data_IF_914308926885
#
_entry.id   IF_914308926885
#
_cell.length_a   1.000
_cell.length_b   1.000
_cell.length_c   1.000
_cell.angle_alpha   90.00
_cell.angle_beta   90.00
_cell.angle_gamma   90.00
#
_symmetry.space_group_name_H-M   'P 1'
#
loop_
_entity.id
_entity.type
_entity.pdbx_description
1 polymer ?
#
# COMPACT_ATOMS: atom_id res chain seq x y z
N UNK A 1 -10.87 -5.72 -30.01
CA UNK A 1 -10.49 -5.77 -28.76
C UNK A 1 -9.89 -4.71 -27.72
N UNK A 2 -10.13 -4.75 -26.56
CA UNK A 2 -9.93 -3.64 -25.69
C UNK A 2 -8.69 -4.07 -24.56
N UNK A 3 -8.21 -2.69 -24.28
CA UNK A 3 -6.90 -3.21 -23.76
C UNK A 3 -6.89 -1.80 -22.65
N UNK A 4 -6.47 -2.08 -21.33
CA UNK A 4 -5.80 -1.01 -20.99
C UNK A 4 -4.58 -0.37 -21.21
N UNK A 5 -3.91 0.46 -21.76
CA UNK A 5 -2.57 0.59 -21.93
C UNK A 5 -2.00 2.28 -21.12
N UNK A 6 -0.73 2.50 -21.47
CA UNK A 6 -0.52 4.13 -20.35
C UNK A 6 0.64 4.93 -21.52
N UNK A 7 0.57 4.85 -22.66
CA UNK A 7 1.14 5.66 -23.55
C UNK A 7 0.91 7.28 -22.97
N UNK A 8 0.39 7.27 -23.09
CA UNK A 8 0.16 9.27 -22.62
C UNK A 8 0.75 9.74 -20.85
N UNK A 9 1.13 8.29 -20.65
CA UNK A 9 1.57 8.23 -19.03
C UNK A 9 0.58 7.22 -17.65
N UNK A 10 -0.96 7.55 -18.47
CA UNK A 10 -1.92 7.15 -17.12
C UNK A 10 -2.15 5.78 -18.36
N UNK A 11 -2.86 4.87 -17.47
CA UNK A 11 -3.22 3.53 -17.83
C UNK A 11 -5.24 4.16 -18.56
N UNK A 12 -4.83 4.90 -19.98
CA UNK A 12 -6.41 4.58 -20.41
C UNK A 12 -6.66 3.77 -21.28
N UNK A 13 -8.19 3.33 -21.66
CA UNK A 13 -8.81 1.95 -22.43
C UNK A 13 -9.14 2.53 -23.90
N UNK A 14 -8.19 1.46 -24.96
CA UNK A 14 -8.27 1.40 -26.11
C UNK A 14 -8.98 0.72 -26.61
N UNK A 15 -9.58 0.63 -27.60
CA UNK A 15 -10.45 -0.45 -28.75
C UNK A 15 -9.05 -0.39 -29.83
N UNK A 16 -8.82 -1.81 -30.53
CA UNK A 16 -8.24 -2.17 -31.16
C UNK A 16 -9.22 -2.28 -32.45
N UNK A 17 -8.77 -1.72 -33.54
CA UNK A 17 -9.60 -2.25 -34.49
C UNK A 17 -9.26 -3.38 -35.34
N UNK A 18 -9.54 -4.76 -35.71
CA UNK A 18 -9.11 -5.69 -36.72
C UNK A 18 -9.12 -4.81 -37.93
N UNK A 19 -8.40 -5.17 -38.95
CA UNK A 19 -8.46 -4.55 -40.24
C UNK A 19 -10.00 -5.32 -40.96
N UNK A 20 -10.59 -4.99 -41.40
CA UNK A 20 -11.33 -5.47 -42.07
C UNK A 20 -11.15 -5.87 -43.82
N UNK A 21 -10.01 -5.97 -43.86
CA UNK A 21 -9.34 -5.41 -45.23
C UNK A 21 -8.04 -6.45 -45.75
N UNK A 22 -8.82 -7.41 -45.83
CA UNK A 22 -7.95 -8.91 -46.38
C UNK A 22 -9.11 -9.62 -46.94
N UNK A 23 -9.60 -9.93 -48.24
CA UNK A 23 -10.57 -11.15 -48.75
C UNK A 23 -9.54 -12.40 -48.05
N UNK A 24 -10.57 -13.14 -47.22
CA UNK A 24 -10.14 -14.41 -46.66
C UNK A 24 -10.44 -15.15 -48.43
N UNK A 25 -9.16 -15.09 -49.23
CA UNK A 25 -8.93 -16.24 -50.00
C UNK A 25 -7.86 -17.09 -49.32
N UNK A 26 -8.55 -17.91 -48.66
CA UNK A 26 -7.83 -19.76 -48.63
C UNK A 26 -6.21 -19.81 -48.01
N UNK A 27 -6.27 -19.85 -46.94
CA UNK A 27 -5.44 -20.03 -46.08
C UNK A 27 -5.44 -20.70 -45.08
N UNK A 28 -5.34 -21.78 -44.45
CA UNK A 28 -5.85 -22.43 -43.60
C UNK A 28 -4.45 -22.70 -42.98
N UNK A 29 -4.00 -21.23 -42.15
CA UNK A 29 -3.20 -21.67 -40.65
C UNK A 29 -3.62 -20.50 -40.03
N UNK A 30 -4.01 -20.46 -38.55
CA UNK A 30 -4.93 -19.56 -38.19
C UNK A 30 -3.90 -18.53 -37.41
N UNK A 31 -2.93 -17.83 -38.23
CA UNK A 31 -2.40 -16.57 -37.74
C UNK A 31 -3.39 -15.20 -38.48
N UNK A 32 -4.17 -14.83 -37.46
CA UNK A 32 -4.95 -13.66 -37.56
C UNK A 32 -3.30 -12.37 -36.60
N UNK A 33 -2.72 -11.65 -37.77
CA UNK A 33 -1.94 -10.49 -36.79
C UNK A 33 -2.13 -9.94 -36.05
N UNK A 34 -1.76 -9.85 -34.83
CA UNK A 34 -2.25 -9.07 -33.40
C UNK A 34 -2.02 -7.69 -33.95
N UNK A 35 -3.26 -7.34 -33.28
CA UNK A 35 -3.20 -5.67 -34.05
C UNK A 35 -2.18 -4.94 -32.67
N UNK A 36 -1.01 -3.86 -34.16
CA UNK A 36 -0.04 -3.25 -33.38
C UNK A 36 -0.70 -1.96 -32.81
N UNK A 37 0.72 -0.87 -32.32
CA UNK A 37 -0.01 -0.14 -31.08
C UNK A 37 -0.39 1.06 -32.14
N UNK A 38 -0.50 0.90 -33.63
CA UNK A 38 -0.91 1.82 -34.95
C UNK A 38 -2.68 1.76 -34.60
N UNK A 39 -3.02 0.77 -34.61
CA UNK A 39 -4.07 0.47 -34.87
C UNK A 39 -5.18 0.81 -33.53
N UNK A 40 -4.75 1.38 -32.36
CA UNK A 40 -4.81 1.62 -31.17
C UNK A 40 -5.87 2.93 -31.11
N UNK A 41 -7.31 3.25 -31.06
CA UNK A 41 -7.95 3.97 -30.76
C UNK A 41 -8.43 4.77 -29.29
N UNK A 42 -7.98 4.85 -28.84
CA UNK A 42 -8.33 5.78 -26.99
C UNK A 42 -9.74 5.95 -27.21
N UNK A 43 -10.67 5.11 -26.30
CA UNK A 43 -12.03 5.40 -25.47
C UNK A 43 -11.84 6.51 -24.98
N UNK A 44 -11.56 7.08 -24.24
CA UNK A 44 -11.21 8.58 -23.56
C UNK A 44 -9.44 8.86 -23.18
N UNK A 45 -8.85 9.74 -23.59
CA UNK A 45 -7.79 10.29 -22.48
C UNK A 45 -7.73 11.23 -21.32
N UNK A 46 -7.29 10.59 -20.35
CA UNK A 46 -7.50 11.46 -19.15
C UNK A 46 -6.89 11.25 -18.35
N UNK A 47 -6.45 12.01 -17.42
CA UNK A 47 -5.13 11.76 -16.16
C UNK A 47 -5.74 10.71 -15.11
N UNK A 48 -5.99 9.77 -15.39
CA UNK A 48 -7.03 9.11 -14.66
C UNK A 48 -6.56 7.72 -15.19
N UNK A 49 -6.73 6.38 -13.88
CA UNK A 49 -6.04 5.25 -14.69
C UNK A 49 -7.13 4.39 -14.50
N UNK A 50 -7.18 3.69 -15.47
CA UNK A 50 -8.32 2.91 -15.93
C UNK A 50 -7.86 1.38 -15.75
N UNK A 51 -6.42 1.38 -15.20
CA UNK A 51 -5.85 -0.01 -15.13
C UNK A 51 -5.08 0.03 -13.83
N UNK A 52 -4.24 -1.39 -13.73
CA UNK A 52 -3.64 -1.94 -12.21
C UNK A 52 -2.39 -2.32 -12.89
N UNK A 53 -1.07 -2.14 -11.75
CA UNK A 53 0.12 -2.63 -12.66
C UNK A 53 -0.01 -4.26 -13.42
N UNK A 54 0.49 -4.42 -14.09
CA UNK A 54 0.27 -6.25 -14.05
C UNK A 54 0.72 -7.53 -14.03
N UNK A 55 1.48 -7.49 -13.55
CA UNK A 55 2.35 -8.24 -12.15
C UNK A 55 1.06 -8.96 -12.00
N UNK A 56 0.11 -8.82 -11.28
CA UNK A 56 -0.99 -9.72 -10.78
C UNK A 56 -1.87 -10.29 -12.45
N UNK A 57 -1.49 -11.95 -12.23
CA UNK A 57 -2.46 -12.18 -13.10
C UNK A 57 -4.19 -12.27 -12.93
N UNK A 58 -5.23 -12.66 -13.96
CA UNK A 58 -6.26 -12.51 -14.12
C UNK A 58 -7.11 -11.20 -13.86
N UNK A 59 -6.34 -10.21 -13.98
CA UNK A 59 -7.12 -8.68 -13.49
C UNK A 59 -7.89 -8.67 -14.51
N UNK A 60 -9.20 -8.06 -14.37
CA UNK A 60 -9.98 -7.19 -14.99
C UNK A 60 -10.46 -6.13 -14.72
N UNK A 61 -10.03 -4.92 -15.04
CA UNK A 61 -10.73 -3.73 -14.76
C UNK A 61 -12.34 -3.16 -15.21
N UNK A 62 -12.11 -3.79 -16.34
CA UNK A 62 -13.42 -3.43 -16.90
C UNK A 62 -14.46 -4.70 -17.74
N UNK A 63 -15.84 -4.55 -17.71
CA UNK A 63 -17.04 -5.39 -18.04
C UNK A 63 -17.34 -4.68 -18.85
N UNK A 64 -17.97 -5.41 -20.34
CA UNK A 64 -19.32 -4.84 -21.03
C UNK A 64 -20.68 -5.32 -20.69
N UNK A 65 -21.15 -4.02 -20.86
CA UNK A 65 -23.05 -4.40 -20.55
C UNK A 65 -23.06 -4.67 -22.06
N UNK A 66 -24.89 -4.56 -21.73
CA UNK A 66 -25.52 -5.80 -22.92
C UNK A 66 -25.97 -4.46 -23.81
N UNK A 67 -26.29 -3.13 -23.49
CA UNK A 67 -26.44 -1.97 -23.87
C UNK A 67 -25.01 -1.38 -24.83
N UNK A 68 -24.29 -1.79 -24.72
CA UNK A 68 -23.06 -1.47 -25.12
C UNK A 68 -21.83 -0.42 -24.49
N UNK A 69 -22.09 -0.38 -23.41
CA UNK A 69 -21.60 0.29 -22.55
C UNK A 69 -20.34 -0.47 -21.68
N UNK A 70 -19.47 0.02 -21.32
CA UNK A 70 -18.02 -0.41 -20.43
C UNK A 70 -18.45 -0.37 -18.56
N UNK A 71 -18.47 -0.94 -17.62
CA UNK A 71 -18.56 -0.98 -16.28
C UNK A 71 -17.23 -0.94 -16.28
N UNK A 72 -16.71 0.33 -15.92
CA UNK A 72 -14.83 -0.03 -15.63
C UNK A 72 -14.41 0.94 -14.32
N UNK A 73 -12.99 0.24 -13.52
CA UNK A 73 -12.70 1.03 -12.58
C UNK A 73 -12.19 2.17 -13.05
N UNK A 74 -11.93 3.50 -12.36
CA UNK A 74 -11.36 4.48 -13.08
C UNK A 74 -10.53 5.22 -11.47
N UNK A 75 -9.39 5.31 -11.24
CA UNK A 75 -8.43 6.02 -10.14
C UNK A 75 -7.88 7.29 -10.52
N UNK A 76 -8.25 8.11 -9.62
CA UNK A 76 -8.03 9.26 -10.28
C UNK A 76 -7.33 9.92 -8.61
N UNK A 77 -6.80 10.28 -8.60
CA UNK A 77 -6.01 11.03 -7.73
C UNK A 77 -5.88 10.23 -6.23
N UNK A 78 -5.61 8.74 -6.79
CA UNK A 78 -5.47 7.62 -5.76
C UNK A 78 -6.91 7.00 -5.30
N UNK A 79 -8.17 7.78 -5.60
CA UNK A 79 -9.20 7.61 -5.07
C UNK A 79 -9.95 6.79 -6.49
N UNK A 80 -10.67 5.17 -6.12
CA UNK A 80 -10.87 4.48 -7.21
C UNK A 80 -12.53 4.64 -7.20
N UNK A 81 -12.84 4.63 -8.40
CA UNK A 81 -14.11 4.84 -8.80
C UNK A 81 -14.95 3.77 -9.65
N UNK A 82 -16.18 2.96 -9.70
CA UNK A 82 -16.75 2.24 -10.64
C UNK A 82 -17.75 3.37 -11.58
N UNK A 83 -17.50 3.47 -12.98
CA UNK A 83 -17.81 4.22 -13.80
C UNK A 83 -17.99 3.52 -14.74
N UNK A 84 -19.23 4.26 -15.78
CA UNK A 84 -19.87 3.26 -17.21
C UNK A 84 -18.91 4.46 -18.14
N UNK A 85 -18.72 3.77 -18.83
CA UNK A 85 -18.00 4.63 -20.21
C UNK A 85 -18.78 4.30 -21.30
N UNK A 86 -19.15 5.21 -22.07
CA UNK A 86 -19.61 5.37 -23.31
C UNK A 86 -18.77 5.02 -24.68
N UNK A 87 -18.07 3.53 -25.46
CA UNK A 87 -17.11 3.70 -25.90
C UNK A 87 -17.36 4.45 -27.43
N UNK A 88 -18.60 4.77 -27.91
CA UNK A 88 -19.11 5.44 -29.19
C UNK A 88 -18.25 7.21 -29.05
N UNK A 89 -19.13 7.66 -27.61
CA UNK A 89 -18.76 8.93 -27.39
C UNK A 89 -17.82 9.19 -26.50
N UNK A 90 -17.21 8.60 -25.84
CA UNK A 90 -16.14 8.72 -24.57
C UNK A 90 -16.92 9.30 -23.18
N UNK A 91 -18.35 9.31 -23.24
CA UNK A 91 -18.63 9.48 -21.90
C UNK A 91 -18.57 9.07 -21.00
N UNK A 92 -18.18 9.60 -19.69
CA UNK A 92 -17.81 8.94 -18.60
C UNK A 92 -18.42 9.28 -17.28
N UNK A 93 -19.71 8.53 -17.10
CA UNK A 93 -20.42 8.70 -15.61
C UNK A 93 -19.76 7.88 -14.65
N UNK A 94 -20.23 8.26 -13.56
CA UNK A 94 -19.97 8.64 -12.10
C UNK A 94 -21.31 7.64 -11.43
N UNK A 95 -21.82 6.74 -11.34
CA UNK A 95 -23.28 6.00 -10.73
C UNK A 95 -23.12 6.06 -9.38
N UNK A 96 -22.28 7.29 -8.47
CA UNK A 96 -22.11 7.24 -7.15
C UNK A 96 -22.40 6.11 -6.19
N UNK A 97 -21.98 4.97 -6.58
CA UNK A 97 -21.98 3.89 -5.55
C UNK A 97 -20.89 4.28 -4.15
N UNK A 98 -21.21 3.76 -3.21
CA UNK A 98 -21.14 4.20 -2.12
C UNK A 98 -19.95 2.87 -1.74
N UNK A 99 -18.87 2.99 -2.57
CA UNK A 99 -17.76 1.90 -2.09
C UNK A 99 -16.40 3.30 -2.73
N UNK A 100 -15.39 2.94 -1.69
CA UNK A 100 -14.25 3.75 -1.94
C UNK A 100 -12.95 3.15 -2.33
N UNK A 101 -13.55 1.67 -2.57
CA UNK A 101 -12.11 1.32 -3.17
C UNK A 101 -12.57 -0.25 -3.41
N UNK A 102 -12.33 -0.85 -4.42
CA UNK A 102 -12.55 -2.00 -5.50
C UNK A 102 -11.28 -3.11 -5.42
N UNK A 103 -11.74 -4.17 -5.13
CA UNK A 103 -10.99 -5.00 -5.81
C UNK A 103 -10.95 -5.43 -7.55
N UNK A 104 -9.62 -5.31 -8.02
CA UNK A 104 -9.57 -5.09 -9.87
C UNK A 104 -9.98 -6.61 -10.03
N UNK A 105 -9.77 -7.55 -9.63
CA UNK A 105 -9.67 -8.46 -10.27
C UNK A 105 -11.27 -9.26 -10.41
N UNK A 106 -12.00 -8.59 -9.48
CA UNK A 106 -13.63 -8.99 -9.45
C UNK A 106 -14.54 -8.32 -9.84
N UNK A 107 -14.31 -7.41 -10.95
CA UNK A 107 -15.19 -7.27 -11.99
C UNK A 107 -15.86 -8.07 -12.90
N UNK A 108 -16.79 -8.49 -13.19
CA UNK A 108 -17.95 -9.25 -14.10
C UNK A 108 -19.21 -8.59 -14.45
N UNK A 109 -19.81 -8.82 -15.25
CA UNK A 109 -20.91 -8.75 -15.99
C UNK A 109 -21.35 -9.86 -17.06
N UNK A 110 -23.03 -10.08 -17.04
CA UNK A 110 -23.82 -11.11 -17.55
C UNK A 110 -24.47 -10.18 -18.51
N UNK A 111 -24.06 -8.71 -19.05
CA UNK A 111 -25.13 -7.84 -19.74
C UNK A 111 -25.67 -7.05 -19.12
N UNK A 112 -26.42 -7.46 -17.84
CA UNK A 112 -27.35 -6.68 -17.44
C UNK A 112 -27.33 -6.09 -16.20
N UNK A 113 -26.05 -6.77 -15.83
CA UNK A 113 -25.69 -6.62 -14.32
C UNK A 113 -24.12 -6.50 -13.95
N UNK A 114 -23.82 -5.78 -13.37
CA UNK A 114 -22.07 -5.85 -13.12
C UNK A 114 -22.55 -6.46 -11.47
N UNK A 115 -21.30 -7.41 -11.25
CA UNK A 115 -20.88 -8.04 -10.18
C UNK A 115 -19.37 -7.79 -9.78
N UNK A 116 -19.08 -7.02 -8.51
CA UNK A 116 -17.47 -6.78 -7.74
C UNK A 116 -17.53 -6.92 -6.77
N UNK A 117 -16.34 -7.16 -6.06
CA UNK A 117 -16.00 -6.94 -4.69
C UNK A 117 -16.03 -5.71 -4.70
N UNK A 118 -15.93 -4.41 -3.68
CA UNK A 118 -16.38 -3.53 -3.25
C UNK A 118 -15.79 -3.28 -1.69
N UNK A 119 -15.52 -1.91 -1.14
CA UNK A 119 -14.88 -1.72 0.03
C UNK A 119 -15.39 -0.34 0.97
N UNK A 120 -15.56 -0.18 1.85
CA UNK A 120 -16.22 0.31 2.17
C UNK A 120 -15.39 1.27 3.50
N UNK A 121 -15.51 2.49 4.04
CA UNK A 121 -14.87 3.02 5.07
C UNK A 121 -15.22 2.72 6.04
N UNK A 122 -16.44 2.34 6.25
CA UNK A 122 -17.21 2.34 7.49
C UNK A 122 -18.47 0.89 7.64
N UNK A 123 -17.52 -0.24 6.83
CA UNK A 123 -18.25 -1.50 7.12
C UNK A 123 -17.30 -2.82 5.87
N UNK A 124 -17.98 -4.20 6.25
CA UNK A 124 -16.67 -4.75 5.89
C UNK A 124 -16.75 -4.88 4.06
N UNK A 125 -16.05 -5.08 3.86
CA UNK A 125 -16.03 -5.53 2.53
C UNK A 125 -17.14 -6.26 1.86
N UNK A 126 -17.38 -6.55 0.20
CA UNK A 126 -18.79 -7.02 -0.22
C UNK A 126 -18.82 -7.53 -1.20
N UNK A 127 -19.24 -8.69 -1.76
CA UNK A 127 -19.28 -9.25 -3.12
C UNK A 127 -20.71 -8.39 -3.00
N UNK A 128 -20.49 -7.52 -4.39
CA UNK A 128 -21.90 -6.73 -4.45
C UNK A 128 -22.54 -7.02 -6.17
N UNK A 129 -23.94 -6.70 -7.09
CA UNK A 129 -24.10 -6.75 -7.33
C UNK A 129 -24.78 -5.84 -8.04
N UNK A 130 -25.10 -5.16 -9.13
CA UNK A 130 -25.52 -4.05 -9.28
C UNK A 130 -26.19 -3.96 -10.78
N UNK A 131 -27.52 -3.29 -10.87
CA UNK A 131 -27.78 -3.12 -12.41
C UNK A 131 -27.96 -1.43 -12.53
N UNK A 132 -27.00 -1.10 -13.83
CA UNK A 132 -27.04 0.22 -13.91
C UNK A 132 -28.27 0.71 -14.58
N UNK A 133 -29.03 0.45 -14.89
CA UNK A 133 -30.41 0.89 -15.84
C UNK A 133 -31.51 0.30 -14.72
N UNK A 134 -31.66 -0.19 -13.61
CA UNK A 134 -32.89 -0.87 -13.05
C UNK A 134 -32.95 0.52 -11.69
N UNK A 135 -34.39 1.02 -11.53
CA UNK A 135 -35.13 1.92 -10.25
C UNK A 135 -35.36 0.97 -9.03
N UNK A 136 -34.30 -0.32 -8.59
CA UNK A 136 -34.49 -1.28 -7.92
C UNK A 136 -34.08 -1.47 -6.69
N UNK A 137 -33.66 -0.19 -6.56
CA UNK A 137 -33.01 0.42 -4.95
C UNK A 137 -31.63 0.26 -4.76
N UNK A 138 -30.53 0.43 -6.05
CA UNK A 138 -29.11 0.55 -6.24
C UNK A 138 -28.43 -0.89 -5.61
N UNK A 139 -26.92 -0.77 -5.76
CA UNK A 139 -26.05 -1.98 -5.52
C UNK A 139 -26.80 -2.91 -4.27
N UNK A 140 -26.81 -4.26 -4.40
CA UNK A 140 -27.05 -5.04 -3.42
C UNK A 140 -25.77 -5.91 -3.15
N UNK A 141 -25.76 -5.75 -2.13
CA UNK A 141 -24.58 -6.75 -1.29
C UNK A 141 -25.00 -8.02 -1.34
N UNK A 142 -24.46 -9.15 -1.77
CA UNK A 142 -24.62 -10.57 -1.49
C UNK A 142 -24.17 -11.29 -0.57
N UNK A 143 -23.18 -10.89 -0.01
CA UNK A 143 -22.18 -11.56 0.57
C UNK A 143 -21.06 -10.18 1.42
N UNK A 144 -21.02 -10.10 2.51
CA UNK A 144 -20.11 -9.61 3.27
C UNK A 144 -18.83 -10.31 4.05
N UNK A 145 -17.57 -9.88 4.13
CA UNK A 145 -16.16 -10.41 4.51
C UNK A 145 -16.75 -11.56 6.11
N UNK A 146 -16.76 -10.46 6.39
CA UNK A 146 -17.24 -10.75 8.14
C UNK A 146 -18.81 -10.88 8.17
N UNK A 147 -19.30 -11.46 8.98
CA UNK A 147 -20.29 -11.06 10.14
C UNK A 147 -20.30 -10.36 11.71
N UNK A 148 -18.86 -10.26 11.73
CA UNK A 148 -18.57 -9.33 12.95
C UNK A 148 -18.49 -8.20 12.39
N UNK A 149 -19.35 -7.22 12.66
CA UNK A 149 -18.62 -5.52 11.89
C UNK A 149 -18.73 -4.84 13.07
N UNK A 150 -17.42 -4.19 13.01
CA UNK A 150 -17.34 -3.07 14.29
C UNK A 150 -18.61 -2.29 14.15
N UNK A 151 -18.86 -1.98 15.27
CA UNK A 151 -19.71 -0.63 15.74
C UNK A 151 -19.43 0.80 14.68
N UNK A 152 -20.15 1.47 14.23
CA UNK A 152 -19.69 2.23 13.37
C UNK A 152 -19.35 3.83 14.27
N UNK A 153 -19.98 3.52 15.49
CA UNK A 153 -19.93 4.55 16.72
C UNK A 153 -17.74 4.67 16.63
N UNK A 154 -17.15 3.45 16.37
CA UNK A 154 -15.87 3.84 16.92
C UNK A 154 -15.04 3.33 15.31
N UNK A 155 -15.63 3.49 14.31
CA UNK A 155 -14.87 3.72 12.83
C UNK A 155 -14.35 5.10 13.05
N UNK A 156 -13.12 5.21 12.68
CA UNK A 156 -12.27 6.64 12.38
C UNK A 156 -12.20 6.56 10.55
N UNK A 157 -12.95 7.45 10.02
CA UNK A 157 -13.38 7.34 8.34
C UNK A 157 -12.05 8.30 7.92
N UNK A 158 -11.11 8.05 6.78
CA UNK A 158 -10.17 8.49 6.23
C UNK A 158 -10.23 9.65 5.53
N UNK A 159 -9.30 10.75 5.86
CA UNK A 159 -9.27 12.24 5.25
C UNK A 159 -8.36 12.35 4.46
N UNK A 160 -8.04 12.49 2.94
CA UNK A 160 -7.58 12.58 2.00
C UNK A 160 -6.43 13.15 2.09
N UNK A 161 -5.13 13.32 2.37
CA UNK A 161 -4.02 14.41 2.80
C UNK A 161 -3.32 14.69 1.44
N UNK A 162 -2.54 15.45 1.25
CA UNK A 162 -1.49 15.77 -0.14
C UNK A 162 -0.20 16.62 0.93
N UNK A 163 0.79 16.44 0.65
CA UNK A 163 1.84 16.99 1.83
C UNK A 163 2.90 17.11 0.43
N UNK A 164 3.50 18.42 0.97
CA UNK A 164 5.12 18.21 0.32
C UNK A 164 6.27 17.85 0.63
N UNK A 165 6.24 17.14 -0.47
CA UNK A 165 7.85 16.14 -0.38
C UNK A 165 9.04 17.08 -1.10
N UNK A 166 9.90 17.15 -0.24
CA UNK A 166 11.00 17.81 -0.99
C UNK A 166 12.25 16.77 -1.32
N UNK A 167 12.91 16.89 -2.43
CA UNK A 167 13.99 16.00 -3.05
C UNK A 167 15.67 17.05 -2.06
N UNK A 168 16.38 16.11 -1.67
CA UNK A 168 17.85 16.40 -1.65
C UNK A 168 18.34 16.66 -3.44
N UNK A 169 17.75 16.97 -4.24
CA UNK A 169 17.98 16.95 -5.50
C UNK A 169 17.21 18.26 -5.97
N UNK A 170 16.45 18.92 -5.52
CA UNK A 170 16.12 19.96 -6.23
C UNK A 170 14.35 20.33 -6.36
N UNK A 171 13.46 18.87 -6.33
CA UNK A 171 12.25 19.10 -7.26
C UNK A 171 11.62 20.17 -6.00
N UNK A 172 11.45 21.17 -6.25
CA UNK A 172 10.78 22.28 -5.21
C UNK A 172 9.43 21.78 -5.76
N UNK A 173 8.56 21.65 -6.00
CA UNK A 173 6.88 21.22 -6.24
C UNK A 173 6.71 19.82 -5.71
N UNK A 174 7.17 18.67 -5.78
CA UNK A 174 7.22 17.67 -5.45
C UNK A 174 5.68 17.30 -4.13
N UNK A 175 4.76 16.51 -4.48
CA UNK A 175 4.13 16.08 -3.59
C UNK A 175 3.99 14.38 -3.12
N UNK A 176 3.41 13.90 -2.21
CA UNK A 176 3.18 12.92 -2.13
C UNK A 176 1.72 12.96 -1.09
N UNK A 177 1.09 11.91 -1.20
CA UNK A 177 0.03 11.38 -0.39
C UNK A 177 -0.31 10.79 0.41
N UNK A 178 -1.70 10.71 1.25
CA UNK A 178 -2.06 9.32 2.42
C UNK A 178 -3.45 10.22 2.69
N UNK A 179 -3.60 8.67 3.44
CA UNK A 179 -5.26 8.52 4.25
C UNK A 179 -4.89 9.26 5.31
N UNK A 180 -5.02 9.94 6.28
CA UNK A 180 -4.70 10.46 7.80
C UNK A 180 -6.36 9.90 8.30
N UNK A 181 -6.12 9.48 9.70
CA UNK A 181 -7.25 8.37 10.33
C UNK A 181 -7.00 9.27 11.30
N UNK A 182 -7.64 9.93 12.25
CA UNK A 182 -8.12 11.22 13.58
C UNK A 182 -8.10 9.66 14.72
N UNK A 183 -7.72 9.89 15.53
CA UNK A 183 -8.74 9.22 16.97
C UNK A 183 -9.62 9.20 17.29
N UNK A 184 -10.55 8.00 17.35
CA UNK A 184 -11.97 8.01 17.55
C UNK A 184 -12.17 7.27 17.86
N UNK A 185 -12.95 7.26 19.08
CA UNK A 185 -13.68 6.56 20.67
C UNK A 185 -14.40 7.40 21.19
N UNK A 186 -15.91 6.87 21.01
CA UNK A 186 -17.03 7.75 21.75
C UNK A 186 -16.88 8.09 23.20
N UNK A 187 -16.28 6.96 23.93
CA UNK A 187 -15.83 6.51 25.23
C UNK A 187 -14.67 7.00 26.08
N UNK A 188 -14.10 7.97 25.31
CA UNK A 188 -12.50 8.59 25.50
C UNK A 188 -12.69 9.93 25.13
N UNK A 189 -11.92 11.03 25.54
CA UNK A 189 -11.82 12.00 25.47
C UNK A 189 -10.54 12.12 25.92
N UNK A 190 -9.35 12.98 24.80
CA UNK A 190 -7.97 13.89 24.95
C UNK A 190 -8.12 14.89 25.86
N UNK A 191 -7.50 15.44 26.75
CA UNK A 191 -7.23 16.94 27.12
C UNK A 191 -7.17 17.67 25.93
N UNK A 192 -8.03 19.26 25.93
CA UNK A 192 -8.66 19.89 24.70
C UNK A 192 -7.02 20.50 24.18
N UNK A 193 -5.84 20.55 24.84
CA UNK A 193 -4.62 21.10 24.51
C UNK A 193 -3.65 19.51 24.06
N UNK A 194 -4.41 18.67 24.15
CA UNK A 194 -3.21 17.11 23.24
C UNK A 194 -2.93 16.99 21.70
N UNK A 195 -2.34 17.09 21.36
CA UNK A 195 -1.88 16.37 19.99
C UNK A 195 -1.98 14.74 20.26
N UNK A 196 -2.60 14.04 19.10
CA UNK A 196 -2.27 12.40 19.43
C UNK A 196 -0.72 11.82 18.91
N UNK A 197 -0.34 10.83 19.52
CA UNK A 197 0.76 10.28 18.96
C UNK A 197 0.43 9.87 17.50
N UNK A 198 1.21 9.79 16.40
CA UNK A 198 1.06 8.85 14.85
C UNK A 198 1.89 8.06 14.86
N UNK A 199 1.16 7.19 14.45
CA UNK A 199 1.42 6.00 13.56
C UNK A 199 1.53 6.57 11.87
N UNK A 200 2.89 6.31 11.43
CA UNK A 200 3.23 6.33 9.46
C UNK A 200 3.07 5.19 9.46
N UNK A 201 1.93 4.77 8.31
CA UNK A 201 1.93 3.25 7.70
C UNK A 201 2.61 2.71 6.62
N UNK A 202 3.28 2.62 6.36
CA UNK A 202 3.92 2.33 5.01
C UNK A 202 3.91 0.98 4.45
N UNK A 203 3.03 1.13 3.51
CA UNK A 203 2.38 -0.20 2.50
C UNK A 203 3.94 -1.11 1.82
N UNK A 204 4.00 -2.17 1.74
CA UNK A 204 4.41 -2.94 1.29
C UNK A 204 4.15 -2.80 -0.65
N UNK A 205 5.26 -3.33 -1.10
CA UNK A 205 5.26 -3.97 -2.82
C UNK A 205 6.25 -3.94 -3.58
N UNK A 206 7.03 -2.59 -3.66
CA UNK A 206 7.05 -0.81 -3.14
C UNK A 206 5.99 -0.36 -4.13
N UNK A 207 5.94 -0.33 -5.15
CA UNK A 207 4.82 -0.15 -5.99
C UNK A 207 3.50 -1.04 -6.26
N UNK A 208 2.84 -0.20 -5.01
CA UNK A 208 1.61 -0.46 -4.73
C UNK A 208 0.47 0.34 -4.02
N UNK A 209 -0.37 0.53 -3.02
CA UNK A 209 -1.10 1.54 -2.47
C UNK A 209 -1.79 1.18 -1.70
N UNK A 210 -1.60 2.32 -0.37
CA UNK A 210 -3.15 2.42 0.62
C UNK A 210 -3.99 2.95 0.05
N UNK A 211 -5.26 2.04 0.63
CA UNK A 211 -6.60 2.48 -0.08
C UNK A 211 -7.31 2.91 0.99
N UNK A 212 -8.22 3.91 1.11
CA UNK A 212 -9.32 4.47 1.82
C UNK A 212 -10.29 3.05 1.67
N UNK A 213 -9.91 2.00 3.03
CA UNK A 213 -10.81 0.83 2.95
C UNK A 213 -11.03 0.60 5.02
N UNK A 214 -12.20 0.01 5.20
CA UNK A 214 -12.51 -0.59 6.89
C UNK A 214 -11.10 -1.24 6.84
N UNK A 215 -10.29 -0.81 8.00
CA UNK A 215 -9.04 -2.11 8.26
C UNK A 215 -9.43 -1.75 9.78
N UNK A 216 -9.24 -3.20 10.06
CA UNK A 216 -9.39 -3.45 11.71
C UNK A 216 -7.96 -2.92 12.34
N UNK A 217 -6.46 -3.29 11.93
CA UNK A 217 -5.42 -2.47 12.51
C UNK A 217 -5.69 -1.25 12.27
N UNK A 218 -6.12 -0.44 11.37
CA UNK A 218 -6.16 1.01 12.01
C UNK A 218 -7.90 1.36 12.97
N UNK A 219 -8.39 1.11 12.95
CA UNK A 219 -9.08 1.31 13.70
C UNK A 219 -8.75 0.16 15.57
N UNK A 220 -7.69 -0.35 15.22
CA UNK A 220 -6.99 -0.74 16.68
C UNK A 220 -6.59 0.29 17.69
N UNK A 221 -5.97 1.36 16.34
CA UNK A 221 -4.66 2.32 17.12
C UNK A 221 -5.92 3.29 17.12
N UNK A 222 -6.60 3.77 15.95
CA UNK A 222 -7.69 5.49 16.30
C UNK A 222 -8.57 5.09 17.20
N UNK A 223 -8.90 3.76 17.94
CA UNK A 223 -9.51 3.73 19.14
C UNK A 223 -9.24 3.67 20.14
N UNK A 224 -7.93 3.64 20.28
CA UNK A 224 -6.90 4.19 21.27
C UNK A 224 -6.02 4.89 21.37
N UNK A 225 -6.52 6.27 20.82
CA UNK A 225 -5.89 7.29 20.68
C UNK A 225 -4.77 7.92 19.97
N UNK A 226 -4.75 7.04 19.15
CA UNK A 226 -3.43 7.24 18.23
C UNK A 226 -4.13 7.83 16.74
N UNK A 227 -3.26 8.78 15.95
CA UNK A 227 -3.98 8.95 14.29
C UNK A 227 -2.74 8.23 13.84
N UNK A 228 -3.52 7.62 12.78
CA UNK A 228 -2.65 6.54 11.70
C UNK A 228 -2.90 7.44 10.48
N UNK A 229 -1.33 7.99 9.83
CA UNK A 229 -1.72 8.30 8.20
C UNK A 229 -0.67 7.17 7.52
N UNK A 230 -2.12 6.95 6.72
CA UNK A 230 -1.25 5.72 5.84
C UNK A 230 -1.05 6.51 4.25
N UNK A 231 0.67 6.58 4.43
CA UNK A 231 1.16 7.04 3.37
C UNK A 231 0.96 6.21 1.79
N UNK A 232 0.92 7.13 0.97
CA UNK A 232 1.09 6.86 -0.48
C UNK A 232 2.33 7.51 -1.11
N UNK A 233 3.43 6.75 -0.29
CA UNK A 233 5.17 7.80 -1.16
C UNK A 233 4.82 7.50 -2.66
N UNK A 234 6.14 8.36 -2.94
CA UNK A 234 6.68 8.22 -4.61
C UNK A 234 7.17 6.61 -4.82
N UNK A 235 6.03 6.01 -6.09
CA UNK A 235 6.39 4.94 -6.61
C UNK A 235 4.55 4.40 -6.26
N UNK A 236 3.97 4.94 -5.40
CA UNK A 236 2.87 3.87 -5.02
C UNK A 236 1.63 4.10 -6.75
N UNK A 237 0.76 3.13 -6.50
CA UNK A 237 0.03 3.43 -8.06
C UNK A 237 -1.59 4.40 -7.97
N UNK A 238 -1.85 4.16 -9.09
CA UNK A 238 -3.01 5.00 -9.00
C UNK A 238 -2.88 6.80 -8.98
N UNK A 239 -1.72 7.58 -9.30
CA UNK A 239 -1.02 8.79 -9.49
C UNK A 239 -0.56 8.55 -11.05
N UNK A 240 -0.51 8.22 -11.73
CA UNK A 240 -0.29 7.90 -13.11
C UNK A 240 1.56 7.48 -12.79
N UNK A 241 2.24 7.29 -14.56
CA UNK A 241 2.92 6.95 -14.46
C UNK A 241 4.52 7.22 -14.10
N UNK A 242 4.30 9.27 -13.57
CA UNK A 242 5.18 9.43 -13.62
C UNK A 242 5.70 9.45 -12.26
N UNK A 243 4.84 9.37 -11.11
CA UNK A 243 4.64 9.26 -9.69
C UNK A 243 5.28 7.70 -9.56
N UNK A 244 4.71 6.93 -10.26
CA UNK A 244 5.28 5.25 -10.26
C UNK A 244 6.20 5.38 -10.14
N UNK A 245 7.20 5.77 -11.54
CA UNK A 245 8.23 5.22 -11.58
C UNK A 245 9.37 6.03 -11.07
N UNK A 246 8.68 7.39 -10.26
CA UNK A 246 9.71 7.88 -9.78
C UNK A 246 10.50 7.72 -8.50
N UNK A 247 9.97 6.05 -8.24
CA UNK A 247 10.68 5.50 -7.41
C UNK A 247 11.76 4.66 -8.21
N UNK A 248 12.17 4.69 -9.36
CA UNK A 248 13.01 4.00 -10.41
C UNK A 248 14.63 4.21 -9.82
N UNK A 249 15.39 3.54 -9.60
CA UNK A 249 16.55 3.94 -9.18
C UNK A 249 16.78 4.51 -8.00
N UNK A 250 15.59 4.75 -7.19
CA UNK A 250 15.60 5.99 -5.99
C UNK A 250 14.77 5.13 -5.01
N UNK A 251 14.31 3.72 -4.89
CA UNK A 251 13.82 2.99 -3.39
C UNK A 251 15.01 2.95 -2.75
N UNK A 252 14.37 2.91 -1.24
CA UNK A 252 15.23 3.27 -0.09
C UNK A 252 15.14 5.08 0.28
N UNK A 253 15.12 6.16 -1.02
CA UNK A 253 15.58 7.16 -0.61
C UNK A 253 13.95 7.89 -1.17
N UNK A 254 13.38 8.09 -1.74
CA UNK A 254 11.70 8.65 -2.40
C UNK A 254 11.29 8.28 -1.15
N UNK A 255 10.54 7.05 -1.48
CA UNK A 255 9.67 5.85 -0.38
C UNK A 255 10.34 6.55 1.22
N UNK A 256 11.12 6.56 1.44
CA UNK A 256 11.83 6.69 3.26
C UNK A 256 11.30 8.59 3.33
N UNK A 257 12.12 9.42 2.24
CA UNK A 257 11.56 10.86 2.36
C UNK A 257 10.10 11.24 2.52
N UNK A 258 9.56 10.30 1.80
CA UNK A 258 8.07 10.98 1.79
C UNK A 258 7.18 10.47 3.00
N UNK A 259 7.57 9.03 3.60
CA UNK A 259 7.11 8.90 4.86
C UNK A 259 7.80 9.65 6.02
N UNK A 260 8.96 10.38 5.90
CA UNK A 260 9.69 11.42 6.91
C UNK A 260 8.82 12.58 6.72
N UNK A 261 8.66 13.05 5.47
CA UNK A 261 7.93 14.28 5.14
C UNK A 261 6.19 14.14 5.90
N UNK A 262 6.04 13.06 5.75
CA UNK A 262 4.38 13.03 6.11
C UNK A 262 4.02 12.94 7.26
N UNK A 263 5.44 12.46 8.40
CA UNK A 263 5.09 12.84 9.84
C UNK A 263 5.35 13.95 10.03
N UNK A 264 6.06 15.17 9.52
CA UNK A 264 6.37 16.42 9.61
C UNK A 264 5.35 17.24 9.20
N UNK A 265 4.48 16.43 7.98
CA UNK A 265 3.40 17.61 7.51
C UNK A 265 2.34 18.01 8.71
N UNK A 266 1.98 16.19 9.05
CA UNK A 266 1.08 15.81 10.10
C UNK A 266 1.03 16.19 11.73
N UNK A 267 2.62 16.90 11.80
CA UNK A 267 2.82 17.33 13.07
C UNK A 267 2.81 18.84 12.81
N UNK A 268 3.15 19.48 12.02
CA UNK A 268 2.98 21.23 11.48
C UNK A 268 1.65 21.60 11.87
N UNK A 269 1.00 21.11 10.86
CA UNK A 269 -0.84 20.92 11.01
C UNK A 269 -1.52 20.91 12.14
N UNK A 270 -0.33 20.35 13.53
CA UNK A 270 -1.14 19.64 14.19
C UNK A 270 -2.16 18.39 14.40
N UNK A 271 -2.10 17.61 13.45
CA UNK A 271 -2.87 16.55 13.44
C UNK A 271 -1.66 15.15 14.49
N UNK A 272 -0.26 15.37 14.58
CA UNK A 272 0.08 14.45 15.67
C UNK A 272 0.81 15.42 16.81
N UNK A 273 1.14 14.90 17.88
CA UNK A 273 2.30 15.11 18.23
C UNK A 273 3.89 15.45 18.23
N UNK A 274 4.77 15.91 17.76
CA UNK A 274 5.66 16.17 17.12
C UNK A 274 7.18 15.23 17.92
N UNK A 275 6.78 14.66 19.25
CA UNK A 275 7.40 14.02 20.50
C UNK A 275 7.01 12.70 20.42
N UNK A 276 5.99 12.18 19.67
CA UNK A 276 5.43 10.74 19.60
C UNK A 276 4.96 10.53 17.98
N UNK A 277 5.71 10.32 17.28
CA UNK A 277 6.37 9.77 15.84
C UNK A 277 6.47 8.58 15.68
N UNK A 278 5.48 7.62 15.38
CA UNK A 278 6.04 6.05 15.25
C UNK A 278 5.87 6.05 13.69
N UNK A 279 7.05 4.88 13.17
CA UNK A 279 6.47 4.46 11.83
C UNK A 279 6.09 2.81 11.93
N UNK A 280 5.63 2.00 11.35
CA UNK A 280 5.49 0.84 10.98
C UNK A 280 4.60 -0.11 9.31
N UNK A 281 5.70 -0.78 9.11
CA UNK A 281 5.30 -1.15 7.77
C UNK A 281 5.86 -2.84 7.39
N UNK A 282 5.31 -2.99 6.40
CA UNK A 282 5.82 -5.20 6.39
C UNK A 282 6.73 -4.75 4.90
N UNK A 283 7.10 -5.90 5.04
CA UNK A 283 7.97 -6.05 3.73
C UNK A 283 8.80 -4.84 3.12
N UNK A 284 8.75 -4.31 1.77
CA UNK A 284 9.12 -2.70 1.59
C UNK A 284 8.89 -1.68 2.01
N UNK A 285 7.67 -1.94 3.17
CA UNK A 285 7.05 -1.29 3.56
C UNK A 285 8.11 -1.13 5.35
N UNK A 286 8.44 -2.00 5.72
CA UNK A 286 9.53 -2.45 6.97
C UNK A 286 10.73 -2.27 6.50
N UNK A 287 11.22 -2.36 5.70
CA UNK A 287 12.43 -1.74 5.00
C UNK A 287 12.74 -0.01 5.12
N UNK A 288 11.08 0.33 4.41
CA UNK A 288 11.02 1.71 4.57
C UNK A 288 11.14 2.18 6.51
N UNK A 289 10.59 1.21 7.10
CA UNK A 289 10.86 1.72 8.62
C UNK A 289 12.28 1.46 9.01
N UNK A 290 13.17 0.47 8.40
CA UNK A 290 14.17 0.09 8.84
C UNK A 290 15.55 1.77 8.17
N UNK A 291 14.90 1.77 6.84
CA UNK A 291 16.08 3.26 6.45
C UNK A 291 15.50 3.99 7.05
N UNK A 292 14.25 4.76 7.47
CA UNK A 292 13.74 5.89 7.92
C UNK A 292 14.30 6.31 9.38
N UNK A 293 14.83 5.00 10.27
CA UNK A 293 15.55 5.44 11.76
C UNK A 293 17.01 4.97 11.27
N UNK A 294 17.39 4.39 10.77
CA UNK A 294 19.20 4.09 9.86
C UNK A 294 19.44 5.49 9.42
N UNK A 295 18.34 6.40 8.77
CA UNK A 295 18.97 7.40 8.04
C UNK A 295 18.39 8.78 8.18
N UNK A 296 17.40 8.77 9.15
CA UNK A 296 16.73 10.23 9.59
C UNK A 296 16.29 10.27 11.15
N UNK A 297 16.54 11.36 11.54
CA UNK A 297 15.67 10.79 13.08
C UNK A 297 13.98 11.91 13.44
N UNK A 298 13.40 11.74 12.36
CA UNK A 298 11.94 12.17 12.40
C UNK A 298 11.58 11.13 13.47
N UNK A 299 11.74 9.74 13.79
CA UNK A 299 10.47 8.75 14.31
C UNK A 299 11.66 8.60 15.73
N UNK A 300 10.49 8.62 16.36
CA UNK A 300 10.60 8.53 17.99
C UNK A 300 10.67 6.73 18.47
N UNK A 301 10.13 6.09 17.62
CA UNK A 301 9.88 4.90 17.43
C UNK A 301 9.89 3.77 16.17
N UNK A 302 9.81 2.81 15.83
CA UNK A 302 9.65 2.01 14.62
C UNK A 302 9.05 0.38 14.45
N UNK A 303 8.25 0.10 14.37
CA UNK A 303 8.20 -1.32 13.92
C UNK A 303 8.22 -2.19 12.56
N UNK A 304 8.87 -2.71 12.34
CA UNK A 304 9.14 -3.74 10.96
C UNK A 304 8.92 -5.09 10.89
N UNK A 305 7.89 -5.13 10.01
CA UNK A 305 7.19 -6.49 9.93
C UNK A 305 8.02 -7.42 8.70
N UNK A 306 8.86 -8.54 8.63
CA UNK A 306 9.24 -8.66 7.95
C UNK A 306 10.27 -8.01 7.18
N UNK A 307 10.74 -6.77 7.28
CA UNK A 307 10.86 -5.74 6.34
C UNK A 307 12.57 -6.40 6.09
N UNK A 308 13.06 -5.53 4.68
CA UNK A 308 14.31 -6.12 4.42
C UNK A 308 15.67 -4.69 4.79
N UNK A 309 16.25 -5.88 5.39
CA UNK A 309 17.79 -4.86 5.91
C UNK A 309 18.97 -5.12 5.19
N UNK A 310 19.06 -6.02 4.28
CA UNK A 310 20.48 -6.08 3.42
C UNK A 310 19.86 -6.32 2.16
N UNK A 311 19.96 -5.17 1.65
CA UNK A 311 19.42 -5.23 -0.24
C UNK A 311 19.96 -6.56 -0.98
N UNK A 312 21.29 -6.25 -0.84
CA UNK A 312 22.25 -7.54 -0.96
C UNK A 312 21.89 -9.09 -1.03
N UNK A 313 21.54 -9.17 0.23
CA UNK A 313 21.10 -10.68 0.93
C UNK A 313 20.06 -10.89 -0.23
N UNK A 314 18.86 -9.67 0.01
CA UNK A 314 17.47 -9.96 -1.31
C UNK A 314 18.23 -10.12 -2.35
N UNK A 315 18.82 -9.58 -2.81
CA UNK A 315 19.08 -9.92 -4.81
C UNK A 315 19.61 -11.28 -4.64
N UNK A 316 20.45 -11.60 -3.73
CA UNK A 316 20.93 -13.03 -3.76
C UNK A 316 19.57 -14.42 -3.39
N UNK A 317 19.01 -13.61 -2.54
CA UNK A 317 17.93 -14.99 -1.97
C UNK A 317 16.33 -15.13 -2.51
N UNK A 318 16.04 -13.89 -3.10
CA UNK A 318 14.67 -13.51 -3.61
C UNK A 318 14.45 -14.89 -4.39
N UNK A 319 12.57 -15.28 -4.58
CA UNK A 319 12.36 -16.24 -5.24
C UNK A 319 12.68 -15.82 -7.01
N UNK A 320 12.37 -16.60 -7.76
CA UNK A 320 12.50 -16.51 -9.24
C UNK A 320 11.92 -14.85 -9.90
N UNK A 321 10.16 -15.12 -9.21
CA UNK A 321 9.41 -13.93 -9.66
C UNK A 321 10.21 -12.37 -9.43
N UNK A 322 10.60 -12.44 -8.60
CA UNK A 322 11.51 -10.69 -8.34
C UNK A 322 12.77 -10.85 -8.64
N UNK A 323 13.68 -11.40 -8.85
CA UNK A 323 14.68 -11.66 -9.36
C UNK A 323 15.68 -10.88 -10.29
N UNK A 324 14.42 -10.22 -10.77
CA UNK A 324 14.93 -9.14 -11.46
C UNK A 324 14.41 -7.68 -11.34
N UNK A 325 13.14 -7.90 -10.05
CA UNK A 325 12.44 -6.27 -9.51
C UNK A 325 13.51 -5.28 -9.03
N UNK A 326 14.89 -5.76 -8.50
CA UNK A 326 15.54 -4.68 -7.96
C UNK A 326 16.30 -4.15 -8.77
N UNK A 327 16.79 -4.42 -10.45
CA UNK A 327 17.38 -4.45 -11.20
C UNK A 327 16.61 -2.67 -11.60
N UNK A 328 15.51 -2.63 -11.57
CA UNK A 328 14.57 -1.55 -11.75
C UNK A 328 14.71 -0.38 -10.59
N UNK A 329 14.54 -0.91 -9.50
CA UNK A 329 14.39 -0.32 -7.89
C UNK A 329 15.72 0.52 -7.79
N UNK A 330 17.22 -0.36 -7.79
CA UNK A 330 17.98 -0.01 -6.90
C UNK A 330 19.06 0.22 -8.50
N UNK A 331 18.89 -0.83 -8.74
CA UNK A 331 20.64 -0.57 -10.58
C UNK A 331 20.39 -2.53 -10.48
N UNK A 332 21.51 -3.04 -11.60
CA UNK A 332 22.08 -4.35 -11.83
C UNK A 332 22.64 -4.45 -11.09
N UNK A 333 22.78 -5.82 -9.95
CA UNK A 333 24.51 -6.08 -10.25
C UNK A 333 25.38 -6.37 -11.47
N UNK A 334 26.98 -6.64 -10.84
CA UNK A 334 27.24 -5.74 -10.21
C UNK A 334 27.70 -4.14 -10.35
N UNK A 335 27.24 -3.85 -10.95
CA UNK A 335 27.28 -2.65 -11.56
C UNK A 335 27.33 -1.31 -10.06
N UNK A 336 25.89 -1.91 -9.92
CA UNK A 336 25.18 -0.54 -8.37
C UNK A 336 25.79 -1.25 -7.34
N UNK A 337 26.79 -2.28 -6.88
CA UNK A 337 26.69 -2.71 -5.93
C UNK A 337 26.90 -1.96 -4.64
N UNK A 338 27.80 -0.70 -4.83
CA UNK A 338 27.89 0.79 -3.90
C UNK A 338 26.41 1.26 -3.50
N UNK A 339 25.58 1.14 -4.19
CA UNK A 339 24.22 1.69 -4.17
C UNK A 339 23.34 0.90 -3.43
N UNK A 340 23.47 -0.45 -3.17
CA UNK A 340 23.03 -1.91 -2.55
C UNK A 340 23.64 -1.57 -0.78
N UNK A 341 24.65 -0.86 -1.16
CA UNK A 341 25.33 -1.54 0.21
C UNK A 341 24.90 0.17 1.21
N UNK A 342 24.94 1.34 0.32
CA UNK A 342 24.64 2.65 0.86
C UNK A 342 22.94 2.83 1.24
N UNK A 343 22.04 1.90 0.80
CA UNK A 343 20.91 1.92 0.90
C UNK A 343 20.57 1.12 1.96
N UNK A 344 21.57 -0.28 2.62
CA UNK A 344 20.50 -1.45 3.45
C UNK A 344 21.25 -0.74 4.46
N UNK A 345 20.29 -1.39 5.54
CA UNK A 345 19.72 -0.05 7.21
C UNK A 345 20.80 -1.02 7.54
N UNK A 346 21.06 -2.37 7.68
CA UNK A 346 21.80 -3.08 8.20
C UNK A 346 23.35 -2.38 8.16
N UNK A 347 23.84 -1.97 7.34
CA UNK A 347 25.05 -1.34 6.65
C UNK A 347 25.45 0.24 7.76
N UNK A 348 24.48 1.10 7.90
CA UNK A 348 24.22 1.72 8.64
C UNK A 348 23.16 1.96 10.03
N UNK A 349 23.08 0.78 10.37
CA UNK A 349 22.56 0.40 11.80
C UNK A 349 23.25 1.41 13.21
N UNK A 350 24.33 2.23 13.05
CA UNK A 350 24.48 3.02 13.83
C UNK A 350 23.73 4.42 13.96
N UNK A 351 23.28 4.59 13.10
CA UNK A 351 22.39 5.80 12.77
C UNK A 351 20.78 5.14 13.53
N UNK A 352 20.36 4.05 13.75
CA UNK A 352 19.23 3.56 14.35
C UNK A 352 19.19 4.16 16.09
N UNK A 353 18.91 5.41 16.23
CA UNK A 353 19.17 6.36 17.63
C UNK A 353 17.94 5.29 18.45
N UNK A 354 16.56 5.45 17.66
CA UNK A 354 15.10 5.28 18.09
C UNK A 354 14.89 3.82 18.47
N UNK A 355 14.20 3.41 19.18
CA UNK A 355 13.67 1.71 19.79
C UNK A 355 12.77 1.52 18.47
N UNK A 356 13.64 0.05 18.23
CA UNK A 356 12.82 -1.07 16.33
C UNK A 356 12.43 -2.19 17.47
N UNK A 357 10.89 -2.18 16.46
CA UNK A 357 10.54 -3.71 17.27
C UNK A 357 10.89 -4.39 15.65
N UNK A 358 10.70 -5.20 16.01
CA UNK A 358 11.23 -6.21 14.71
C UNK A 358 10.04 -7.82 14.67
N UNK A 359 9.39 -7.82 14.00
CA UNK A 359 8.43 -9.33 13.84
C UNK A 359 8.22 -9.66 12.72
N UNK A 360 8.77 -11.03 12.42
CA UNK A 360 9.26 -11.86 11.66
C UNK A 360 8.43 -13.16 11.76
N UNK A 361 8.31 -13.92 10.35
CA UNK A 361 7.45 -14.75 10.11
C UNK A 361 9.17 -16.20 9.92
N UNK A 362 9.12 -17.83 11.03
CA UNK A 362 10.10 -17.99 10.77
C UNK A 362 10.26 -18.82 9.57
N UNK A 363 8.67 -19.59 8.81
CA UNK A 363 8.99 -19.69 7.17
C UNK A 363 8.54 -18.85 6.06
N UNK A 364 9.03 -17.36 6.11
CA UNK A 364 9.43 -16.15 5.50
C UNK A 364 10.49 -16.97 4.31
N UNK A 365 10.34 -16.97 2.96
CA UNK A 365 10.72 -17.24 1.59
C UNK A 365 11.01 -16.58 0.82
N UNK A 366 10.36 -15.18 1.28
CA UNK A 366 10.43 -13.96 0.23
C UNK A 366 11.69 -12.66 1.29
N UNK A 367 11.20 -12.41 2.50
CA UNK A 367 12.44 -12.09 3.35
C UNK A 367 12.59 -13.05 4.48
N UNK A 368 13.71 -13.74 4.49
CA UNK A 368 13.79 -14.92 5.19
C UNK A 368 14.73 -14.03 6.64
N UNK A 369 14.01 -14.96 7.50
CA UNK A 369 14.91 -14.21 8.80
C UNK A 369 16.14 -14.24 8.99
N UNK A 370 16.95 -14.28 8.42
CA UNK A 370 18.33 -13.76 8.35
C UNK A 370 18.04 -12.17 7.98
N UNK A 371 17.48 -11.59 7.48
CA UNK A 371 17.26 -10.48 7.29
C UNK A 371 17.15 -9.88 8.78
N UNK A 372 16.35 -10.21 9.43
CA UNK A 372 16.04 -9.71 11.10
C UNK A 372 16.91 -10.05 11.83
N UNK A 373 17.41 -11.16 11.59
CA UNK A 373 18.88 -11.90 12.55
C UNK A 373 20.26 -10.57 12.09
N UNK A 374 20.55 -10.71 10.97
CA UNK A 374 21.50 -9.33 10.77
C UNK A 374 20.76 -7.79 11.55
N UNK A 375 20.30 -7.60 11.28
CA UNK A 375 19.71 -6.40 11.86
C UNK A 375 19.60 -6.54 13.50
N UNK A 376 19.80 -7.60 14.19
CA UNK A 376 19.28 -7.65 15.70
C UNK A 376 20.79 -7.76 16.11
N UNK A 377 21.95 -8.34 15.06
CA UNK A 377 23.32 -8.43 15.07
C UNK A 377 23.92 -6.76 14.92
N UNK A 378 23.31 -6.17 14.60
CA UNK A 378 23.58 -4.84 14.08
C UNK A 378 23.04 -3.92 15.62
N UNK A 379 22.01 -3.67 16.09
CA UNK A 379 21.74 -3.18 16.62
C UNK A 379 22.24 -3.25 18.33
N UNK A 380 22.49 -5.22 18.59
CA UNK A 380 23.35 -5.35 19.36
C UNK A 380 24.37 -4.83 19.36
N UNK A 381 25.23 -4.79 18.51
CA UNK A 381 26.83 -4.39 18.24
C UNK A 381 26.66 -2.89 18.91
N UNK A 382 25.39 -2.14 18.12
CA UNK A 382 25.09 -0.44 19.02
C UNK A 382 24.85 0.14 20.28
N UNK A 383 24.12 -1.07 20.92
CA UNK A 383 23.52 -0.77 22.27
C UNK A 383 22.20 -0.48 21.96
N UNK A 384 21.66 -0.62 20.70
CA UNK A 384 20.40 0.15 20.25
C UNK A 384 18.80 -0.71 21.22
N UNK A 385 17.90 -0.41 21.63
CA UNK A 385 16.87 -0.94 22.10
C UNK A 385 16.17 -1.24 21.40
N UNK A 386 15.47 -3.03 21.26
CA UNK A 386 14.73 -2.94 20.33
C UNK A 386 14.63 -4.87 21.11
N UNK A 387 13.31 -4.54 20.70
CA UNK A 387 12.39 -5.94 21.17
C UNK A 387 11.97 -6.96 19.55
N UNK A 388 12.07 -8.14 19.57
CA UNK A 388 11.75 -9.59 18.49
C UNK A 388 11.05 -9.92 19.08
N UNK A 389 10.13 -10.66 17.67
CA UNK A 389 9.04 -11.40 18.07
C UNK A 389 8.74 -12.06 16.85
N UNK A 390 9.12 -13.47 16.72
CA UNK A 390 9.16 -14.27 16.10
C UNK A 390 7.74 -15.23 16.22
N UNK A 391 7.19 -15.43 14.94
CA UNK A 391 5.61 -16.92 14.59
C UNK A 391 6.67 -17.48 13.90
N UNK A 392 6.51 -18.11 14.26
CA UNK A 392 7.51 -20.04 13.87
C UNK A 392 6.90 -20.56 12.45
N UNK A 393 5.31 -20.84 12.22
CA UNK A 393 4.73 -21.28 11.53
C UNK A 393 4.48 -19.98 10.46
N UNK A 394 4.60 -18.67 10.60
CA UNK A 394 3.88 -17.73 9.50
C UNK A 394 5.20 -17.45 8.36
N UNK A 395 4.77 -16.74 7.40
CA UNK A 395 5.13 -17.04 6.25
C UNK A 395 5.28 -15.49 5.59
N UNK A 396 5.24 -15.42 4.66
CA UNK A 396 5.61 -13.81 4.24
C UNK A 396 4.22 -13.02 4.49
N UNK A 397 4.18 -12.24 5.35
CA UNK A 397 2.61 -11.69 5.86
C UNK A 397 2.27 -13.07 6.96
N UNK A 398 1.51 -12.40 8.10
CA UNK A 398 0.53 -12.97 9.00
C UNK A 398 -0.91 -13.15 8.85
N UNK A 399 -0.88 -14.52 8.90
CA UNK A 399 -2.76 -14.92 8.18
C UNK A 399 -3.42 -15.69 9.08
N UNK A 400 -2.57 -16.15 10.46
CA UNK A 400 -3.61 -16.65 11.73
C UNK A 400 -3.85 -15.37 12.65
N UNK A 401 -5.39 -15.41 12.72
CA UNK A 401 -5.53 -14.59 13.48
C UNK A 401 -5.08 -14.45 15.45
N UNK A 402 -4.62 -15.20 15.28
CA UNK A 402 -4.02 -15.36 17.16
C UNK A 402 -2.90 -14.76 16.67
N UNK A 403 -2.18 -15.11 15.86
CA UNK A 403 -0.91 -14.04 15.36
C UNK A 403 -0.59 -12.86 14.89
N UNK A 404 -1.84 -12.38 14.48
CA UNK A 404 -2.38 -11.06 13.84
C UNK A 404 -2.32 -9.99 15.23
N UNK A 405 -3.43 -11.03 16.09
CA UNK A 405 -3.96 -9.92 17.08
C UNK A 405 -2.70 -10.10 18.16
N UNK A 406 -1.92 -10.94 18.65
CA UNK A 406 -0.40 -11.11 18.82
C UNK A 406 0.85 -10.08 18.57
N UNK A 407 0.40 -9.97 17.32
CA UNK A 407 1.61 -8.86 16.93
C UNK A 407 1.27 -7.47 16.99
N UNK A 408 -0.06 -7.44 16.93
CA UNK A 408 -0.80 -5.82 17.70
C UNK A 408 -0.63 -5.69 19.19
N UNK A 409 -0.70 -6.63 19.78
CA UNK A 409 -0.60 -6.52 21.26
C UNK A 409 0.72 -6.41 21.53
N UNK A 410 1.84 -6.76 20.75
CA UNK A 410 3.53 -6.73 20.84
C UNK A 410 3.55 -4.99 19.88
N UNK A 411 3.27 -5.25 19.63
CA UNK A 411 3.35 -3.40 18.97
C UNK A 411 2.57 -2.18 20.01
N UNK A 412 1.38 -2.56 20.19
CA UNK A 412 0.78 -1.96 21.18
C UNK A 412 1.79 -1.47 22.65
N UNK A 413 2.08 -2.91 23.42
CA UNK A 413 3.62 -3.17 24.41
C UNK A 413 4.26 -2.11 23.91
N UNK A 414 5.20 -2.01 22.84
CA UNK A 414 6.27 -1.41 22.51
C UNK A 414 5.89 -0.11 22.48
N UNK A 415 5.16 0.59 21.65
CA UNK A 415 4.81 1.84 21.93
C UNK A 415 4.70 2.10 23.27
N UNK A 416 3.55 1.55 24.59
CA UNK A 416 3.77 1.96 25.50
C UNK A 416 5.01 2.03 26.28
N UNK A 417 5.61 1.22 25.75
CA UNK A 417 7.26 1.65 26.66
C UNK A 417 8.00 2.77 25.82
N UNK A 418 7.68 2.88 24.73
CA UNK A 418 8.80 3.84 23.72
C UNK A 418 8.07 5.56 24.07
N UNK A 419 6.76 5.11 24.25
CA UNK A 419 6.10 6.67 24.65
C UNK A 419 5.71 6.98 26.24
N UNK A 420 5.94 6.39 26.58
CA UNK A 420 5.65 5.98 28.20
C UNK A 420 4.18 6.05 28.84
N UNK A 421 3.52 5.56 28.28
CA UNK A 421 2.12 5.04 28.34
C UNK A 421 1.22 4.06 28.43
N UNK A 422 0.06 3.90 29.26
CA UNK A 422 -0.23 2.38 29.87
C UNK A 422 -1.11 2.12 28.79
N UNK A 423 -1.20 1.14 27.93
CA UNK A 423 -1.74 0.42 27.05
C UNK A 423 -2.77 -0.05 27.56
N UNK A 424 -4.24 0.58 26.71
CA UNK A 424 -5.53 -0.14 27.26
C UNK A 424 -5.67 -1.53 26.55
N UNK A 425 -6.33 -2.55 27.13
CA UNK A 425 -6.73 -3.70 26.91
C UNK A 425 -5.28 -4.78 27.25
N UNK A 426 -5.76 -5.50 26.43
CA UNK A 426 -4.96 -6.91 26.52
C UNK A 426 -3.05 -6.82 25.94
N UNK A 427 -2.05 -6.49 26.58
CA UNK A 427 -0.73 -5.85 25.91
C UNK A 427 0.00 -7.23 26.02
N UNK A 428 0.96 -7.60 25.05
CA UNK A 428 2.36 -8.86 25.03
C UNK A 428 3.17 -8.32 26.19
N UNK A 429 3.43 -9.77 27.01
CA UNK A 429 4.64 -9.14 27.97
C UNK A 429 5.81 -9.06 26.98
N UNK A 430 6.42 -7.59 26.84
CA UNK A 430 7.32 -7.35 25.56
C UNK A 430 8.78 -6.66 26.95
N UNK A 431 9.91 -7.01 26.32
CA UNK A 431 11.00 -6.69 26.59
C UNK A 431 11.67 -6.09 25.77
N UNK A 432 12.03 -4.73 26.36
CA UNK A 432 13.26 -4.11 25.33
C UNK A 432 14.95 -4.61 25.68
N UNK A 433 15.32 -5.44 24.96
CA UNK A 433 16.55 -5.80 24.84
C UNK A 433 17.83 -4.60 24.45
N UNK A 434 18.82 -4.64 24.89
CA UNK A 434 19.90 -3.46 25.06
C UNK A 434 21.21 -4.54 24.48
N UNK A 435 21.56 -4.11 23.34
CA UNK A 435 23.33 -4.96 24.20
C UNK A 435 23.15 -6.61 24.11
N UNK A 436 22.20 -6.95 23.69
CA UNK A 436 21.96 -8.64 24.04
C UNK A 436 20.84 -9.38 23.24
N UNK A 437 21.53 -10.46 22.95
CA UNK A 437 20.05 -11.06 21.90
C UNK A 437 19.07 -11.68 22.47
N UNK A 438 18.09 -11.71 22.02
CA UNK A 438 17.15 -12.51 22.53
C UNK A 438 17.09 -14.44 22.48
N UNK A 439 16.70 -14.65 24.00
CA UNK A 439 16.89 -16.06 24.38
C UNK A 439 16.21 -17.12 23.30
#
# INVERSE_FOLDING_TARGET
LHAAADPTGWWNLYRFRADSGGDAAGGRDGDAALPTAGDAEALRETSAAFGVPMWTLGVSTFAFLGDGRIATLVTEGGDPSLRLLDPETGDLVDPGLPYSSFRPASIRSDGDRVAFVGHRTDAPSAVVAWRPEADDGGPRRLRESTDDALDPAYVSEPESVTFPTGDAVGADDATAYGHYYPPHNPDAEAPADAAPPLLVRVHGGPTSRSEASLSSTVQFWTTRGVGVLAVNYRGSTGYGRAFREALKGEWGVRDVLDCVNAARYAADEGFADPDRLAISGGSAGGFAVLAALAFHDTFDAGASYYGVADLRALAAETHKFESRYLDGLVGPLPEAADVYEARSPVAHAEGVTAPLLLLQGGEDEVVPPAQAEAMIDALVANETPYAYVEFPEERHGFRDADNVARAHAAELAFYGAAFDFDPAGSVADLELLVGERPE
#
